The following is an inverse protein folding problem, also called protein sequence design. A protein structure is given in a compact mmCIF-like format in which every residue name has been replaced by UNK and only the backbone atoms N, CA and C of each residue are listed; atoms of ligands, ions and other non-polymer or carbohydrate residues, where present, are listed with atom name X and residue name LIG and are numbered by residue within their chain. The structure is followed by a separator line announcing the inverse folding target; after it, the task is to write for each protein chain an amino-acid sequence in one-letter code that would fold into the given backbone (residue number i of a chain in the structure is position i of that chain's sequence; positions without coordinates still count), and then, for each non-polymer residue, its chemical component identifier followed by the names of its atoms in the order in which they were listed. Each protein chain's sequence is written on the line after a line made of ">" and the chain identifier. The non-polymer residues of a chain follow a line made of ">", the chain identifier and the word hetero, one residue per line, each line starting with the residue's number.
data_IF_191176218464
#
_entry.id   IF_191176218464
#
_cell.length_a   1.000
_cell.length_b   1.000
_cell.length_c   1.000
_cell.angle_alpha   90.00
_cell.angle_beta   90.00
_cell.angle_gamma   90.00
#
_symmetry.space_group_name_H-M   'P 1'
#
loop_
_entity.id
_entity.type
_entity.pdbx_description
1 polymer ?
#
# COMPACT_ATOMS: atom_id res chain seq x y z
N UNK A 1 -12.65 1.38 23.48
CA UNK A 1 -11.53 2.36 23.07
C UNK A 1 -10.25 1.43 23.15
N UNK A 2 -9.31 1.28 21.79
CA UNK A 2 -8.36 0.68 22.06
C UNK A 2 -7.36 1.66 21.69
N UNK A 3 -6.29 1.79 22.74
CA UNK A 3 -5.22 3.25 22.49
C UNK A 3 -3.99 2.40 21.85
N UNK A 4 -4.18 1.05 22.30
CA UNK A 4 -2.86 0.50 21.37
C UNK A 4 -2.98 -0.43 20.38
N UNK A 5 -3.87 -0.54 18.82
CA UNK A 5 -3.66 -1.38 18.41
C UNK A 5 -2.93 -2.66 17.62
N UNK A 6 -1.40 -2.02 17.82
CA UNK A 6 -0.27 -2.89 17.73
C UNK A 6 -0.12 -3.32 18.64
N UNK A 7 -0.52 -3.24 20.57
CA UNK A 7 -0.40 -4.18 21.64
C UNK A 7 -0.64 -5.36 21.29
N UNK A 8 -0.50 -5.88 22.72
CA UNK A 8 -1.27 -7.19 22.57
C UNK A 8 -2.54 -7.65 22.40
N UNK A 9 -3.52 -6.51 22.60
CA UNK A 9 -4.93 -6.72 21.99
C UNK A 9 -4.67 -5.65 20.87
N UNK A 10 -5.14 -6.58 19.78
CA UNK A 10 -5.32 -5.50 18.79
C UNK A 10 -7.12 -5.29 18.64
N UNK A 11 -8.33 -5.54 18.98
CA UNK A 11 -9.34 -5.39 18.89
C UNK A 11 -9.70 -4.55 19.89
N UNK A 12 -10.44 -3.41 18.75
CA UNK A 12 -11.05 -2.60 19.67
C UNK A 12 -10.98 -1.33 18.45
N UNK A 13 -11.20 0.15 18.96
CA UNK A 13 -11.37 1.51 17.75
C UNK A 13 -10.54 2.29 17.98
N UNK A 14 -9.72 3.24 17.66
CA UNK A 14 -9.04 4.26 18.45
C UNK A 14 -8.51 5.53 17.32
N UNK A 15 -7.73 6.02 17.76
CA UNK A 15 -6.53 6.73 16.43
C UNK A 15 -5.16 5.84 16.27
N UNK A 16 -5.01 6.10 14.59
CA UNK A 16 -3.88 5.18 14.49
C UNK A 16 -2.70 6.07 14.39
N UNK A 17 -1.52 5.18 15.38
CA UNK A 17 -0.20 6.19 14.91
C UNK A 17 -0.08 6.47 13.62
N UNK A 18 0.65 7.61 13.16
CA UNK A 18 0.69 7.67 12.12
C UNK A 18 2.43 8.45 11.56
N UNK A 19 2.99 7.96 10.31
CA UNK A 19 3.96 8.65 10.36
C UNK A 19 4.70 10.01 9.53
N UNK A 20 3.98 10.97 10.77
CA UNK A 20 3.96 12.71 10.97
C UNK A 20 4.95 13.03 11.57
N UNK A 21 5.58 13.95 11.50
CA UNK A 21 6.68 14.43 12.44
C UNK A 21 6.60 15.99 11.87
N UNK A 22 6.39 16.75 12.83
CA UNK A 22 6.55 18.42 12.95
C UNK A 22 5.31 18.53 11.42
N UNK A 23 4.31 18.08 11.49
CA UNK A 23 3.06 18.81 9.91
C UNK A 23 3.33 18.22 8.84
N UNK A 24 4.64 17.11 9.10
CA UNK A 24 5.48 16.91 7.65
C UNK A 24 5.27 15.34 7.60
N UNK A 25 5.39 14.49 6.32
CA UNK A 25 5.31 13.26 6.12
C UNK A 25 6.87 13.00 6.52
N UNK A 26 6.94 11.85 7.71
CA UNK A 26 7.75 11.33 7.80
C UNK A 26 8.61 10.08 7.17
N UNK A 27 8.56 10.26 5.91
CA UNK A 27 9.36 9.52 4.46
C UNK A 27 10.66 8.92 5.20
N UNK A 28 10.86 7.45 4.88
CA UNK A 28 11.91 6.87 4.53
C UNK A 28 13.72 8.11 4.70
N UNK A 29 12.85 8.22 3.14
CA UNK A 29 14.09 9.26 2.50
C UNK A 29 14.64 10.42 2.93
N UNK A 30 13.43 10.92 4.17
CA UNK A 30 13.81 11.97 4.94
C UNK A 30 14.08 12.12 6.23
N UNK A 31 14.00 10.46 7.19
CA UNK A 31 14.40 11.04 8.25
C UNK A 31 15.69 9.82 8.36
N UNK A 32 15.63 8.62 7.41
CA UNK A 32 16.56 7.77 7.41
C UNK A 32 18.07 7.98 6.50
N UNK A 33 17.50 8.66 4.97
CA UNK A 33 18.53 8.73 3.92
C UNK A 33 19.25 9.86 4.34
N UNK A 34 17.99 11.05 4.18
CA UNK A 34 19.54 12.64 4.95
C UNK A 34 19.72 12.92 5.11
N UNK A 35 20.04 12.53 6.87
CA UNK A 35 20.90 12.76 7.59
C UNK A 35 22.26 11.41 7.69
N UNK A 36 22.14 10.87 6.63
CA UNK A 36 23.34 10.00 6.01
C UNK A 36 23.89 10.20 4.76
N UNK A 37 23.25 10.88 3.70
CA UNK A 37 23.14 10.79 2.18
C UNK A 37 24.57 11.35 2.34
N UNK A 38 25.37 12.35 3.25
CA UNK A 38 27.08 12.87 3.00
C UNK A 38 28.24 11.43 3.43
N UNK A 39 27.85 10.21 4.12
CA UNK A 39 28.58 9.73 4.32
C UNK A 39 29.21 9.36 3.05
N UNK A 40 30.91 9.10 3.33
CA UNK A 40 31.52 8.56 1.98
C UNK A 40 31.63 7.10 1.57
N UNK A 41 30.98 6.45 2.12
CA UNK A 41 31.05 5.11 2.18
C UNK A 41 29.23 4.68 1.35
N UNK A 42 28.73 5.92 1.63
CA UNK A 42 27.05 5.43 0.47
C UNK A 42 27.07 6.14 -0.91
N UNK A 43 26.93 5.48 -1.60
CA UNK A 43 26.40 6.40 -2.60
C UNK A 43 25.16 5.82 -3.54
N UNK A 44 24.51 6.94 -3.89
CA UNK A 44 23.12 6.73 -4.10
C UNK A 44 22.77 7.24 -5.60
N UNK A 45 22.58 6.33 -6.13
CA UNK A 45 22.18 6.67 -8.41
C UNK A 45 20.62 6.56 -7.94
N UNK A 46 19.96 7.72 -8.10
CA UNK A 46 18.48 8.22 -8.35
C UNK A 46 18.46 8.32 -9.83
N UNK A 47 17.49 7.76 -10.56
CA UNK A 47 16.88 7.69 -12.41
C UNK A 47 17.87 6.86 -12.76
N UNK A 48 17.83 5.33 -11.93
CA UNK A 48 18.80 4.50 -12.37
C UNK A 48 17.54 3.47 -12.29
N UNK A 49 17.48 2.92 -13.37
CA UNK A 49 16.55 1.47 -13.59
C UNK A 49 17.59 0.00 -13.47
N UNK A 50 17.04 -0.43 -12.77
CA UNK A 50 17.57 -1.89 -12.91
C UNK A 50 17.02 -2.75 -13.92
N UNK A 51 17.79 -3.30 -14.65
CA UNK A 51 17.43 -4.40 -16.01
C UNK A 51 17.86 -5.85 -15.48
N UNK A 52 18.50 -6.08 -14.93
CA UNK A 52 18.82 -7.47 -15.03
C UNK A 52 20.22 -7.65 -13.68
N UNK A 53 20.03 -8.78 -12.84
CA UNK A 53 21.31 -9.41 -11.78
C UNK A 53 21.95 -9.75 -12.94
N UNK A 54 23.34 -9.66 -12.49
CA UNK A 54 24.19 -10.59 -13.08
C UNK A 54 24.79 -11.84 -12.05
N UNK A 55 24.51 -12.93 -13.00
CA UNK A 55 25.51 -14.04 -12.17
C UNK A 55 26.34 -14.85 -12.31
N UNK A 56 26.96 -15.51 -11.80
CA UNK A 56 28.41 -16.33 -11.70
C UNK A 56 27.42 -17.60 -11.40
N UNK A 57 27.50 -18.50 -12.47
CA UNK A 57 26.67 -20.21 -11.84
C UNK A 57 25.31 -19.54 -11.09
N UNK A 58 25.07 -20.14 -9.75
CA UNK A 58 23.97 -19.11 -9.01
C UNK A 58 24.23 -18.24 -8.05
N UNK A 59 25.61 -17.67 -8.31
CA UNK A 59 25.74 -16.57 -7.35
C UNK A 59 25.62 -15.06 -7.67
N UNK A 60 24.69 -14.61 -7.27
CA UNK A 60 24.76 -12.92 -7.36
C UNK A 60 25.70 -11.87 -6.92
N UNK A 61 25.99 -11.90 -8.52
CA UNK A 61 27.38 -10.75 -8.10
C UNK A 61 27.81 -9.83 -8.81
N UNK A 62 26.25 -8.64 -9.32
CA UNK A 62 26.52 -7.35 -10.05
C UNK A 62 25.00 -7.41 -10.31
N UNK A 63 24.73 -6.47 -10.74
CA UNK A 63 23.64 -5.73 -11.53
C UNK A 63 23.82 -5.07 -13.46
N UNK A 64 23.12 -4.97 -13.99
CA UNK A 64 22.70 -3.93 -15.06
C UNK A 64 21.95 -2.96 -14.82
N UNK A 65 22.36 -1.83 -14.86
CA UNK A 65 21.82 -0.84 -14.81
C UNK A 65 21.41 0.59 -15.83
N UNK A 66 20.36 0.87 -16.35
CA UNK A 66 20.23 2.08 -16.90
C UNK A 66 19.95 3.34 -16.62
N UNK A 67 21.01 4.01 -16.84
CA UNK A 67 21.22 5.37 -16.08
C UNK A 67 21.73 6.29 -17.39
N UNK A 68 20.74 7.33 -17.76
CA UNK A 68 20.86 8.46 -18.77
C UNK A 68 21.20 7.94 -20.02
N UNK A 69 20.52 7.02 -20.55
CA UNK A 69 20.23 6.01 -21.55
C UNK A 69 21.78 4.96 -22.00
N UNK A 70 22.22 4.95 -21.14
CA UNK A 70 23.72 3.91 -20.94
C UNK A 70 23.48 2.41 -20.37
N UNK A 71 23.76 1.36 -20.34
CA UNK A 71 23.89 0.12 -19.55
C UNK A 71 25.28 0.63 -18.63
N UNK A 72 25.35 0.51 -17.01
CA UNK A 72 26.33 0.05 -16.69
C UNK A 72 26.39 -0.98 -15.77
N UNK A 73 27.40 -1.72 -14.78
CA UNK A 73 27.27 -2.96 -14.19
C UNK A 73 28.01 -2.58 -12.97
N UNK A 74 27.52 -2.99 -12.46
CA UNK A 74 27.82 -2.49 -10.84
C UNK A 74 27.86 -4.10 -10.48
N UNK A 75 29.37 -4.08 -9.45
CA UNK A 75 29.55 -5.57 -8.89
C UNK A 75 29.53 -5.46 -7.29
N UNK A 76 28.92 -6.65 -6.68
CA UNK A 76 28.89 -6.56 -5.62
C UNK A 76 30.07 -7.45 -4.53
N UNK A 77 30.91 -7.31 -3.96
CA UNK A 77 32.02 -7.77 -3.34
C UNK A 77 31.40 -8.91 -2.12
N UNK A 78 30.39 -8.21 -1.35
CA UNK A 78 29.66 -8.97 -0.18
C UNK A 78 28.11 -9.34 -0.45
N UNK A 79 27.33 -8.92 -0.64
CA UNK A 79 26.04 -8.84 -1.05
C UNK A 79 25.01 -8.37 -2.00
N UNK A 80 24.49 -8.66 -2.50
CA UNK A 80 23.80 -8.19 -3.56
C UNK A 80 21.78 -8.13 -2.74
N UNK A 81 21.51 -6.83 -1.97
CA UNK A 81 19.74 -6.77 -1.50
C UNK A 81 18.62 -6.39 -2.80
N UNK A 82 17.84 -7.12 -2.82
CA UNK A 82 16.85 -6.75 -3.69
C UNK A 82 15.50 -6.30 -2.30
N UNK A 83 15.39 -5.34 -3.09
CA UNK A 83 14.03 -3.92 -1.94
C UNK A 83 13.04 -3.87 -2.92
N UNK A 84 12.25 -4.39 -4.18
CA UNK A 84 11.94 -4.26 -5.27
C UNK A 84 10.79 -3.84 -4.58
N UNK A 85 9.99 -4.27 -3.72
CA UNK A 85 8.85 -4.61 -3.39
C UNK A 85 8.17 -6.14 -3.83
N UNK A 86 6.82 -6.37 -3.57
CA UNK A 86 6.30 -7.59 -3.87
C UNK A 86 6.16 -7.52 -5.47
N UNK A 87 6.06 -6.77 -6.37
CA UNK A 87 6.15 -6.75 -7.40
C UNK A 87 7.22 -6.52 -8.47
N UNK A 88 7.90 -5.17 -8.47
CA UNK A 88 9.41 -5.50 -9.01
C UNK A 88 10.03 -6.67 -8.81
N UNK A 89 10.35 -7.16 -7.43
CA UNK A 89 11.40 -7.75 -6.93
C UNK A 89 10.86 -9.33 -7.61
N UNK A 90 10.05 -10.07 -7.94
CA UNK A 90 10.23 -11.08 -8.36
C UNK A 90 10.15 -10.50 -9.99
N UNK A 91 9.79 -9.73 -10.58
CA UNK A 91 10.06 -9.25 -11.65
C UNK A 91 11.34 -9.54 -12.19
N UNK A 92 12.46 -8.68 -11.46
CA UNK A 92 13.34 -8.36 -11.66
C UNK A 92 14.40 -10.11 -11.35
N UNK A 93 13.77 -10.90 -10.90
CA UNK A 93 14.44 -12.24 -10.31
C UNK A 93 13.81 -12.94 -11.82
N UNK A 94 12.86 -13.30 -12.28
CA UNK A 94 12.40 -13.65 -13.60
C UNK A 94 13.19 -12.75 -15.06
N UNK A 95 13.69 -11.72 -14.89
CA UNK A 95 13.88 -11.32 -16.02
C UNK A 95 15.45 -11.65 -16.18
N UNK A 96 16.24 -11.97 -14.65
CA UNK A 96 17.21 -12.20 -14.44
C UNK A 96 17.77 -14.06 -14.33
N UNK A 97 16.35 -14.67 -14.57
CA UNK A 97 16.45 -16.01 -15.00
C UNK A 97 16.28 -17.16 -13.91
N UNK A 98 15.55 -16.32 -12.83
CA UNK A 98 15.30 -17.10 -11.66
C UNK A 98 14.10 -17.20 -11.43
N UNK A 99 13.26 -18.79 -11.12
CA UNK A 99 11.71 -18.17 -11.66
C UNK A 99 11.39 -19.60 -11.87
N UNK A 100 10.11 -19.76 -12.00
CA UNK A 100 9.57 -21.45 -12.97
C UNK A 100 10.36 -21.66 -14.26
N UNK A 101 10.92 -22.62 -14.34
CA UNK A 101 11.92 -22.74 -15.56
C UNK A 101 10.77 -22.92 -16.99
N UNK A 102 9.79 -23.19 -16.86
CA UNK A 102 9.04 -23.45 -18.21
C UNK A 102 8.35 -21.94 -18.71
N UNK A 103 7.76 -21.39 -17.65
CA UNK A 103 7.76 -20.18 -18.14
C UNK A 103 8.71 -19.17 -18.57
N UNK A 104 10.24 -19.32 -17.90
CA UNK A 104 11.48 -17.94 -18.51
C UNK A 104 11.70 -18.74 -19.74
N UNK A 105 11.73 -20.39 -20.02
CA UNK A 105 11.83 -20.69 -21.08
C UNK A 105 10.80 -19.85 -22.52
N UNK A 106 9.58 -19.71 -21.80
CA UNK A 106 8.47 -19.21 -23.11
C UNK A 106 8.57 -17.86 -23.18
N UNK A 107 8.86 -17.33 -22.42
CA UNK A 107 9.80 -15.93 -22.90
C UNK A 107 11.11 -14.99 -23.08
N UNK A 108 11.62 -16.57 -23.69
CA UNK A 108 12.89 -16.87 -23.97
C UNK A 108 14.29 -16.59 -23.54
N UNK A 109 14.44 -16.77 -21.56
CA UNK A 109 15.01 -16.09 -20.96
C UNK A 109 15.66 -17.44 -20.35
N UNK A 110 17.64 -16.95 -20.44
CA UNK A 110 17.87 -18.38 -20.22
C UNK A 110 17.76 -18.73 -18.11
N UNK A 111 17.73 -19.98 -17.87
CA UNK A 111 17.37 -20.39 -16.34
C UNK A 111 18.40 -20.54 -15.94
N UNK A 112 18.80 -19.51 -14.80
CA UNK A 112 19.92 -19.71 -13.69
C UNK A 112 19.00 -20.98 -12.94
N UNK A 113 18.29 -20.46 -12.20
CA UNK A 113 17.68 -21.23 -10.94
C UNK A 113 16.12 -21.43 -11.18
N UNK A 114 15.81 -22.69 -11.50
CA UNK A 114 14.57 -23.33 -11.52
C UNK A 114 13.79 -22.68 -10.14
N UNK A 115 13.38 -22.16 -9.82
CA UNK A 115 12.70 -21.82 -8.49
C UNK A 115 10.71 -21.29 -8.62
N UNK A 116 10.28 -21.90 -8.29
CA UNK A 116 9.08 -22.17 -8.54
C UNK A 116 7.68 -21.05 -8.01
N UNK A 117 8.81 -20.77 -7.10
CA UNK A 117 7.67 -20.10 -5.88
C UNK A 117 7.74 -18.15 -6.06
N UNK A 118 8.96 -17.94 -7.20
CA UNK A 118 9.07 -16.47 -7.38
C UNK A 118 7.25 -16.05 -8.47
N UNK A 119 6.86 -14.99 -7.87
CA UNK A 119 6.28 -14.30 -7.98
C UNK A 119 4.75 -15.19 -8.03
N UNK A 120 5.00 -16.31 -7.23
CA UNK A 120 3.54 -16.98 -6.49
C UNK A 120 3.35 -16.47 -5.27
N UNK A 121 1.86 -16.90 -4.94
CA UNK A 121 1.68 -16.61 -3.26
C UNK A 121 1.21 -15.11 -3.10
N UNK A 122 0.75 -14.61 -3.78
CA UNK A 122 0.69 -12.99 -3.94
C UNK A 122 -0.61 -12.76 -3.14
N UNK A 123 -0.63 -11.56 -2.32
CA UNK A 123 -1.52 -11.54 -1.43
C UNK A 123 -1.98 -9.70 -1.32
N UNK A 124 -3.01 -9.55 -1.16
CA UNK A 124 -3.40 -7.97 -0.82
C UNK A 124 -4.72 -7.91 -0.05
N UNK A 125 -5.61 -7.11 0.57
CA UNK A 125 -5.99 -6.59 1.09
C UNK A 125 -7.75 -6.12 0.05
N UNK A 126 -8.35 -6.81 0.03
CA UNK A 126 -9.57 -5.93 -0.56
C UNK A 126 -10.23 -5.48 -0.07
N UNK A 127 -10.77 -4.01 -0.11
CA UNK A 127 -11.34 -3.29 0.59
C UNK A 127 -12.70 -2.85 0.00
N UNK A 128 -13.45 -2.91 0.84
CA UNK A 128 -14.70 -2.52 0.52
C UNK A 128 -14.94 -0.82 1.63
N UNK A 129 -15.67 0.14 0.76
CA UNK A 129 -16.40 1.41 1.93
C UNK A 129 -17.66 1.37 1.69
N UNK A 130 -18.30 1.62 2.78
CA UNK A 130 -19.83 2.43 3.11
C UNK A 130 -19.76 4.20 3.20
N UNK A 131 -20.31 4.62 2.23
CA UNK A 131 -20.67 5.87 1.97
C UNK A 131 -21.81 6.66 2.72
N UNK A 132 -21.40 7.63 3.48
CA UNK A 132 -22.40 8.30 3.76
C UNK A 132 -22.45 9.66 3.88
N UNK A 133 -23.94 10.73 3.48
CA UNK A 133 -23.60 11.64 3.18
C UNK A 133 -24.11 12.25 4.72
N UNK A 134 -23.20 13.79 4.79
CA UNK A 134 -22.96 14.39 5.95
C UNK A 134 -23.79 15.63 5.95
N UNK A 135 -24.57 15.95 7.09
CA UNK A 135 -25.22 17.28 6.72
C UNK A 135 -24.65 18.39 7.62
N UNK A 136 -23.70 17.83 8.07
CA UNK A 136 -22.59 19.13 8.87
C UNK A 136 -21.47 19.18 8.29
N UNK A 137 -21.01 20.55 8.14
CA UNK A 137 -19.51 20.94 7.06
C UNK A 137 -18.58 20.50 7.55
N UNK A 138 -18.16 19.13 8.54
CA UNK A 138 -17.18 18.76 9.34
C UNK A 138 -15.99 17.85 8.26
N UNK A 139 -16.71 18.28 6.93
CA UNK A 139 -15.87 17.22 6.55
C UNK A 139 -14.35 17.80 5.05
N UNK A 140 -13.69 16.64 5.19
CA UNK A 140 -12.77 17.49 3.82
C UNK A 140 -13.28 18.21 2.65
N UNK A 141 -14.40 18.18 2.47
CA UNK A 141 -15.20 18.68 1.11
C UNK A 141 -14.51 20.42 1.17
N UNK A 142 -14.79 20.57 2.23
CA UNK A 142 -14.50 22.19 2.78
C UNK A 142 -13.57 22.71 2.20
N UNK A 143 -12.03 21.65 2.59
CA UNK A 143 -11.10 21.98 1.74
C UNK A 143 -10.75 21.85 -0.03
N UNK A 144 -11.68 21.21 -0.67
CA UNK A 144 -11.78 20.94 -1.90
C UNK A 144 -12.00 22.63 -2.54
N UNK A 145 -12.59 23.29 -1.78
CA UNK A 145 -13.29 24.52 -2.34
C UNK A 145 -11.56 25.78 -2.26
N UNK A 146 -11.89 26.85 -3.44
CA UNK A 146 -10.46 27.62 -3.77
C UNK A 146 -9.50 27.95 -2.36
N UNK A 147 -10.60 28.86 -1.92
CA UNK A 147 -10.51 29.82 -0.47
C UNK A 147 -10.21 29.07 0.36
N UNK A 148 -10.93 27.93 1.29
CA UNK A 148 -10.32 27.41 2.22
C UNK A 148 -9.19 26.25 1.94
N UNK A 149 -9.06 26.18 1.07
CA UNK A 149 -7.92 25.08 0.16
C UNK A 149 -6.58 25.62 0.22
N UNK A 150 -6.70 27.21 -0.40
CA UNK A 150 -5.18 28.20 -0.17
C UNK A 150 -4.89 28.71 0.82
N UNK A 151 -6.13 28.97 2.22
CA UNK A 151 -5.60 29.00 3.41
C UNK A 151 -5.03 27.91 4.21
N UNK A 152 -5.56 27.01 3.96
CA UNK A 152 -4.97 25.41 4.45
C UNK A 152 -3.45 25.50 4.72
N UNK A 153 -3.02 26.01 2.81
CA UNK A 153 -1.94 25.72 2.10
C UNK A 153 -1.10 26.75 2.83
N UNK A 154 -1.41 27.58 3.31
CA UNK A 154 -0.66 29.00 3.82
C UNK A 154 -0.25 28.78 5.15
N UNK A 155 -1.59 28.23 5.93
CA UNK A 155 -1.02 28.04 7.33
C UNK A 155 -0.42 26.87 7.75
N UNK A 156 -0.44 25.99 6.79
CA UNK A 156 0.71 24.91 6.73
C UNK A 156 1.76 25.01 6.38
N UNK A 157 2.26 26.13 5.45
CA UNK A 157 3.71 26.27 4.95
C UNK A 157 4.37 27.24 6.42
N UNK A 158 3.33 28.46 6.67
CA UNK A 158 3.93 29.14 7.85
C UNK A 158 3.95 27.92 9.08
N UNK A 159 3.39 27.40 9.61
CA UNK A 159 3.37 26.76 11.25
C UNK A 159 3.26 25.27 11.10
N UNK A 160 3.54 24.60 9.99
CA UNK A 160 3.14 23.04 9.93
C UNK A 160 2.00 22.77 10.52
N UNK A 161 1.04 23.34 10.42
CA UNK A 161 -0.15 22.90 11.04
C UNK A 161 -1.22 22.89 10.30
N UNK A 162 -2.30 22.36 10.92
CA UNK A 162 -4.21 22.35 10.24
C UNK A 162 -4.38 21.17 9.20
N UNK A 163 -5.36 21.76 8.01
CA UNK A 163 -5.28 20.14 7.58
C UNK A 163 -4.51 19.76 7.00
N UNK A 164 -3.62 20.17 6.15
CA UNK A 164 -2.35 19.92 5.71
C UNK A 164 -1.26 19.04 6.28
N UNK A 165 -1.56 19.39 7.62
CA UNK A 165 -0.85 18.63 8.70
C UNK A 165 -0.78 17.37 9.24
N UNK A 166 -1.95 16.71 8.29
CA UNK A 166 -2.57 15.56 9.11
C UNK A 166 -2.65 14.48 8.15
N UNK A 167 -2.56 13.44 8.57
CA UNK A 167 -3.77 11.91 7.64
C UNK A 167 -4.93 12.15 8.17
N UNK A 168 -5.72 11.95 6.89
CA UNK A 168 -7.06 11.73 7.13
C UNK A 168 -7.70 10.10 7.22
N UNK A 169 -7.00 9.48 7.73
CA UNK A 169 -7.12 7.57 7.84
C UNK A 169 -6.32 7.81 9.37
N UNK A 170 -6.90 8.74 10.42
CA UNK A 170 -6.67 8.56 11.73
C UNK A 170 -7.12 8.02 12.56
N UNK A 171 -8.46 7.41 12.39
CA UNK A 171 -9.51 6.79 13.17
C UNK A 171 -9.55 5.40 12.91
N UNK A 172 -9.88 4.33 13.08
CA UNK A 172 -10.25 3.17 12.43
C UNK A 172 -10.51 2.28 13.62
N UNK A 173 -9.98 0.50 13.57
CA UNK A 173 -10.00 -0.14 14.28
C UNK A 173 -9.94 -1.59 13.83
N UNK A 174 -9.80 -2.54 14.86
CA UNK A 174 -10.58 -3.65 14.42
C UNK A 174 -11.11 -4.86 15.49
N UNK A 175 -11.56 -5.58 14.38
CA UNK A 175 -12.87 -6.13 15.10
C UNK A 175 -13.09 -7.78 14.58
N UNK A 176 -13.44 -8.53 15.54
CA UNK A 176 -13.85 -9.64 14.69
C UNK A 176 -15.71 -9.63 14.12
N UNK A 177 -15.59 -10.23 13.00
CA UNK A 177 -16.91 -10.54 12.18
C UNK A 177 -17.47 -11.37 12.85
N UNK A 178 -17.63 -12.63 13.78
CA UNK A 178 -18.46 -13.35 14.59
C UNK A 178 -17.75 -13.64 15.83
N UNK A 179 -18.48 -13.92 16.76
CA UNK A 179 -18.11 -14.11 18.33
C UNK A 179 -16.98 -15.82 18.32
N UNK A 180 -17.12 -16.88 16.87
CA UNK A 180 -16.40 -17.74 16.71
C UNK A 180 -14.92 -17.37 16.48
N UNK A 181 -14.81 -16.27 15.85
CA UNK A 181 -13.61 -15.64 15.45
C UNK A 181 -12.31 -15.70 16.71
N UNK A 182 -11.28 -16.16 16.99
CA UNK A 182 -10.17 -16.43 18.18
C UNK A 182 -9.91 -14.93 17.50
N UNK A 183 -9.46 -14.36 16.72
CA UNK A 183 -8.96 -12.82 16.62
C UNK A 183 -9.54 -12.18 15.55
N UNK A 184 -9.46 -11.06 15.52
CA UNK A 184 -10.01 -9.28 14.84
C UNK A 184 -9.57 -9.79 13.71
N UNK A 185 -10.44 -10.34 12.72
CA UNK A 185 -10.48 -9.86 11.49
C UNK A 185 -10.63 -9.30 10.21
N UNK A 186 -11.07 -8.13 10.24
CA UNK A 186 -11.88 -7.03 9.90
C UNK A 186 -10.99 -5.62 10.90
N UNK A 187 -10.19 -4.92 9.30
CA UNK A 187 -9.81 -3.92 9.84
C UNK A 187 -10.71 -2.79 9.13
N UNK A 188 -10.49 -1.58 10.34
CA UNK A 188 -11.57 -0.47 9.20
C UNK A 188 -10.81 0.83 9.74
N UNK A 189 -11.05 1.91 8.52
CA UNK A 189 -10.28 2.98 8.11
C UNK A 189 -11.95 3.90 8.31
N UNK A 190 -11.59 5.03 9.20
CA UNK A 190 -12.97 5.98 8.68
C UNK A 190 -11.81 7.28 7.71
N UNK A 191 -12.71 7.82 7.09
CA UNK A 191 -12.58 8.91 6.04
C UNK A 191 -13.44 10.26 6.08
N UNK A 192 -13.11 11.27 6.69
CA UNK A 192 -14.07 11.79 6.75
C UNK A 192 -14.09 12.69 5.06
N UNK A 193 -14.67 12.29 4.20
CA UNK A 193 -14.76 12.80 2.93
C UNK A 193 -15.12 11.22 1.97
N UNK A 194 -15.83 11.62 1.14
CA UNK A 194 -15.81 10.56 -0.37
C UNK A 194 -14.53 10.30 -1.05
N UNK A 195 -14.29 9.68 -1.40
CA UNK A 195 -13.19 8.44 -2.48
C UNK A 195 -14.08 8.18 -3.50
N UNK A 196 -13.96 8.88 -4.52
CA UNK A 196 -14.77 8.31 -5.76
C UNK A 196 -13.12 8.44 -6.58
N UNK A 197 -14.04 6.83 -7.64
CA UNK A 197 -12.86 6.87 -8.76
C UNK A 197 -11.24 7.11 -8.39
N UNK A 198 -11.30 6.10 -7.30
CA UNK A 198 -9.62 6.55 -6.55
C UNK A 198 -9.10 7.51 -6.11
N UNK A 199 -9.84 8.42 -6.24
CA UNK A 199 -9.98 10.30 -5.58
C UNK A 199 -9.59 10.72 -7.13
N UNK A 200 -9.84 10.52 -8.32
CA UNK A 200 -9.78 11.04 -9.60
C UNK A 200 -10.83 11.97 -9.57
N UNK A 201 -11.94 11.91 -8.90
CA UNK A 201 -13.21 12.42 -8.86
C UNK A 201 -13.45 13.06 -7.75
N UNK A 202 -13.50 14.67 -7.74
CA UNK A 202 -13.42 15.34 -6.17
C UNK A 202 -15.09 15.02 -5.92
N UNK A 203 -15.52 14.95 -4.32
CA UNK A 203 -16.21 14.81 -4.25
C UNK A 203 -17.37 16.27 -4.21
N UNK A 204 -18.90 15.95 -4.73
CA UNK A 204 -19.55 17.06 -4.56
C UNK A 204 -20.36 17.72 -3.41
N UNK A 205 -20.34 16.94 -2.08
CA UNK A 205 -21.01 17.25 -1.26
C UNK A 205 -20.14 16.81 -0.29
N UNK A 206 -20.78 17.31 0.97
CA UNK A 206 -19.97 16.76 2.21
C UNK A 206 -20.68 15.51 2.64
N UNK A 207 -19.38 14.29 2.95
CA UNK A 207 -19.69 12.96 2.82
C UNK A 207 -18.40 12.13 4.00
N UNK A 208 -18.59 11.46 4.41
CA UNK A 208 -17.65 10.25 5.20
C UNK A 208 -18.01 8.92 4.90
N UNK A 209 -16.70 8.30 4.75
CA UNK A 209 -16.99 6.91 4.45
C UNK A 209 -16.10 6.11 5.77
N UNK A 210 -16.63 4.78 5.90
CA UNK A 210 -16.11 3.49 6.75
C UNK A 210 -15.04 2.56 5.69
N UNK A 211 -14.37 2.73 5.86
CA UNK A 211 -13.35 1.07 4.58
C UNK A 211 -13.16 0.20 5.46
N UNK A 212 -13.66 -1.21 4.58
CA UNK A 212 -13.47 -2.35 6.10
C UNK A 212 -12.80 -3.05 4.79
N UNK A 213 -11.90 -4.21 5.72
CA UNK A 213 -11.18 -5.08 4.51
C UNK A 213 -10.79 -6.41 5.42
N UNK A 214 -11.19 -7.53 5.21
CA UNK A 214 -10.18 -8.71 5.67
C UNK A 214 -8.74 -8.64 5.89
N UNK A 215 -8.75 -8.72 7.22
CA UNK A 215 -7.16 -9.12 7.40
C UNK A 215 -6.12 -10.15 6.71
N UNK A 216 -6.76 -11.28 7.23
CA UNK A 216 -6.15 -12.04 6.72
C UNK A 216 -6.63 -13.42 5.16
N UNK A 217 -6.78 -12.66 4.30
CA UNK A 217 -7.14 -13.24 2.63
C UNK A 217 -6.68 -14.51 2.59
N UNK A 218 -7.37 -15.78 2.33
CA UNK A 218 -6.99 -16.87 1.80
C UNK A 218 -6.19 -16.83 0.24
N UNK A 219 -6.96 -16.37 0.06
CA UNK A 219 -7.32 -16.17 -1.94
C UNK A 219 -5.50 -15.85 -2.43
N UNK A 220 -4.47 -16.20 -3.16
CA UNK A 220 -3.36 -16.34 -3.71
C UNK A 220 -3.47 -16.17 -5.18
N UNK A 221 -2.85 -14.90 -5.04
CA UNK A 221 -2.57 -14.27 -6.59
C UNK A 221 -1.24 -14.89 -7.43
N UNK A 222 -0.75 -14.01 -8.20
CA UNK A 222 0.51 -14.23 -8.81
C UNK A 222 1.34 -13.43 -9.76
N UNK A 223 2.60 -13.47 -9.86
CA UNK A 223 3.31 -12.28 -10.75
C UNK A 223 4.17 -13.07 -11.87
N UNK A 224 3.72 -13.06 -13.26
CA UNK A 224 4.42 -13.27 -14.03
C UNK A 224 4.99 -12.11 -15.46
N UNK A 225 6.23 -12.39 -16.41
CA UNK A 225 6.64 -11.91 -17.02
C UNK A 225 5.95 -11.96 -18.58
N UNK A 226 4.95 -10.64 -18.93
CA UNK A 226 4.20 -10.52 -20.19
C UNK A 226 5.70 -10.84 -21.71
N UNK A 227 6.77 -10.09 -21.10
CA UNK A 227 7.88 -10.95 -22.16
C UNK A 227 9.41 -10.56 -21.52
N UNK A 228 10.11 -10.43 -22.07
CA UNK A 228 11.79 -10.41 -21.13
C UNK A 228 12.61 -9.26 -21.33
N UNK A 229 11.39 -8.56 -22.00
CA UNK A 229 11.78 -6.56 -21.87
C UNK A 229 11.35 -6.06 -20.47
N UNK A 230 12.39 -5.36 -19.73
CA UNK A 230 12.31 -4.89 -18.14
C UNK A 230 11.49 -3.90 -18.20
N UNK A 231 11.34 -2.87 -19.43
CA UNK A 231 9.78 -2.14 -19.39
C UNK A 231 8.98 -2.63 -19.76
N UNK A 232 8.58 -3.99 -20.34
CA UNK A 232 7.06 -4.80 -19.70
C UNK A 232 6.62 -4.78 -18.27
N UNK A 233 5.36 -4.04 -18.03
CA UNK A 233 4.61 -4.51 -17.34
C UNK A 233 4.53 -5.83 -16.83
N UNK A 234 4.60 -6.20 -15.53
CA UNK A 234 4.33 -7.83 -15.64
C UNK A 234 2.71 -8.27 -15.33
N UNK A 235 2.73 -9.19 -16.08
CA UNK A 235 0.86 -9.44 -15.57
C UNK A 235 0.88 -9.84 -14.15
N UNK A 236 0.05 -8.99 -13.54
CA UNK A 236 -0.43 -9.14 -12.16
C UNK A 236 -2.01 -9.56 -11.84
N UNK A 237 -2.27 -10.71 -11.10
CA UNK A 237 -3.31 -11.35 -10.94
C UNK A 237 -3.38 -11.67 -9.18
N UNK A 238 -4.34 -10.98 -8.60
CA UNK A 238 -4.75 -11.16 -7.57
C UNK A 238 -5.62 -12.24 -6.80
N UNK A 239 -6.42 -12.56 -7.92
CA UNK A 239 -7.56 -13.46 -7.44
C UNK A 239 -8.14 -13.32 -6.53
N UNK A 240 -8.63 -11.87 -5.85
CA UNK A 240 -9.68 -11.70 -4.76
C UNK A 240 -10.70 -12.69 -5.12
N UNK A 241 -11.56 -12.88 -4.02
CA UNK A 241 -13.06 -13.39 -3.39
C UNK A 241 -12.48 -15.13 -4.11
N UNK A 242 -11.79 -15.75 -4.84
CA UNK A 242 -11.41 -16.90 -5.26
C UNK A 242 -11.82 -18.11 -4.19
N UNK A 243 -11.23 -17.62 -3.17
CA UNK A 243 -11.68 -18.51 -1.75
C UNK A 243 -13.53 -17.79 -1.16
N UNK A 244 -13.87 -19.21 -0.64
CA UNK A 244 -15.14 -18.84 -0.44
C UNK A 244 -15.46 -18.15 0.96
N UNK A 245 -14.22 -18.56 2.02
CA UNK A 245 -14.25 -17.72 3.23
C UNK A 245 -13.99 -16.19 2.82
N UNK A 246 -13.01 -16.02 2.24
CA UNK A 246 -12.66 -14.62 2.21
C UNK A 246 -14.20 -14.09 1.28
N UNK A 247 -14.84 -14.52 0.26
CA UNK A 247 -15.83 -13.68 -0.27
C UNK A 247 -17.04 -13.67 1.39
N UNK A 248 -16.55 -14.88 2.08
CA UNK A 248 -18.10 -14.38 3.50
C UNK A 248 -17.47 -13.54 4.41
N UNK A 249 -16.17 -13.42 4.98
CA UNK A 249 -15.30 -12.44 5.26
C UNK A 249 -16.20 -10.92 4.16
N UNK A 250 -15.36 -10.57 3.45
CA UNK A 250 -16.13 -9.66 2.76
C UNK A 250 -17.58 -8.85 3.24
N UNK A 251 -18.20 -9.86 2.87
CA UNK A 251 -19.89 -9.57 3.30
C UNK A 251 -19.98 -9.25 4.46
N UNK A 252 -19.54 -9.91 5.63
CA UNK A 252 -19.15 -9.97 6.61
C UNK A 252 -18.76 -8.08 6.81
N UNK A 253 -17.76 -7.56 6.77
CA UNK A 253 -17.18 -6.41 6.49
C UNK A 253 -18.69 -5.30 6.10
N UNK A 254 -19.11 -5.48 5.50
CA UNK A 254 -20.28 -4.67 4.76
C UNK A 254 -21.20 -4.23 5.85
N UNK A 255 -21.76 -5.59 6.48
CA UNK A 255 -22.83 -5.80 7.56
C UNK A 255 -22.29 -5.38 8.91
N UNK A 256 -20.82 -5.15 9.52
CA UNK A 256 -20.38 -4.62 10.56
C UNK A 256 -20.06 -3.11 9.93
N UNK A 257 -19.85 -2.57 9.29
CA UNK A 257 -19.08 -1.05 8.61
C UNK A 257 -20.51 -0.54 8.27
N UNK A 258 -21.80 -1.12 7.78
CA UNK A 258 -22.79 -0.78 8.20
C UNK A 258 -23.67 -0.32 9.66
N UNK A 259 -23.39 -1.50 10.80
CA UNK A 259 -23.87 -1.42 11.87
C UNK A 259 -22.85 -0.05 12.30
N UNK A 260 -21.94 -0.19 12.29
CA UNK A 260 -21.30 1.15 12.75
C UNK A 260 -21.95 2.45 12.49
N UNK A 261 -21.84 2.80 10.92
CA UNK A 261 -22.13 4.08 10.64
C UNK A 261 -23.90 4.33 11.39
N UNK A 262 -24.83 3.13 11.38
CA UNK A 262 -25.89 3.21 11.99
C UNK A 262 -26.23 3.59 13.18
N UNK A 263 -25.01 3.49 14.08
CA UNK A 263 -25.02 4.14 15.33
C UNK A 263 -25.49 5.62 15.61
N UNK A 264 -26.27 5.77 17.27
CA UNK A 264 -26.77 6.97 17.61
C UNK A 264 -25.66 8.36 17.05
N UNK A 265 -24.67 7.95 17.94
CA UNK A 265 -23.50 8.39 17.89
C UNK A 265 -23.30 9.65 16.47
N UNK A 266 -23.11 8.63 15.50
CA UNK A 266 -23.45 9.51 14.11
C UNK A 266 -24.40 10.18 13.22
N UNK A 267 -25.94 9.61 13.95
CA UNK A 267 -27.23 10.19 13.48
C UNK A 267 -27.24 11.82 13.66
N UNK A 268 -26.71 12.26 14.32
CA UNK A 268 -26.49 13.96 13.88
C UNK A 268 -25.37 14.42 12.72
N UNK A 269 -25.15 14.07 12.30
CA UNK A 269 -24.20 14.04 11.13
C UNK A 269 -24.60 13.09 9.65
N UNK A 270 -25.19 11.92 10.15
CA UNK A 270 -25.84 11.27 8.67
C UNK A 270 -26.70 11.90 8.12
N UNK A 271 -26.87 12.40 6.81
CA UNK A 271 -27.22 12.75 6.13
C UNK A 271 -28.38 11.67 4.92
N UNK A 272 -28.94 11.96 4.01
CA UNK A 272 -29.20 11.02 2.84
C UNK A 272 -28.54 9.56 2.81
#
# INVERSE_FOLDING_TARGET
>A
INPDMNGEYQEGFGMFDTTIHNGERASVSKYYLNPVKSRKNLNIFSNSFVEKIIFDEKKAIGIEVKIKNKIEKFYAEKELILSGGSINSPQLLMLSGVGDAVHLKEKGINVVHNLKGVGKNLQDHLETYIQQECKTPDTLYTYTKLVPKVLAGIQWFLSKSGPCSQSYLEAGGFAKSSPEREIANIQFHFFPSFVIDHGLVNPSSHGYQLHASPNHPKSRGFITLNSSDPYNYPKILFNYLENEDDLKQTRECIHVARKILSQPSLAKHAGK
#
